data_IF_849251714612
#
_entry.id   IF_849251714612
#
_cell.length_a   1.000
_cell.length_b   1.000
_cell.length_c   1.000
_cell.angle_alpha   90.00
_cell.angle_beta   90.00
_cell.angle_gamma   90.00
#
_symmetry.space_group_name_H-M   'P 1'
#
loop_
_entity.id
_entity.type
_entity.pdbx_description
1 polymer ?
#
# COMPACT_ATOMS: atom_id res chain seq x y z
N UNK A 1 -36.07 -10.37 -42.79
CA UNK A 1 -34.97 -11.09 -42.81
C UNK A 1 -34.19 -10.17 -41.86
N UNK A 2 -34.13 -9.95 -40.38
CA UNK A 2 -33.21 -9.36 -39.18
C UNK A 2 -32.03 -9.54 -39.64
N UNK A 3 -30.74 -8.92 -39.76
CA UNK A 3 -29.26 -9.04 -39.19
C UNK A 3 -29.41 -8.91 -37.67
N UNK A 4 -28.86 -10.14 -36.83
CA UNK A 4 -28.85 -10.16 -35.62
C UNK A 4 -27.37 -9.34 -35.35
N UNK A 5 -27.63 -8.40 -34.51
CA UNK A 5 -26.04 -7.57 -34.04
C UNK A 5 -25.73 -8.53 -32.89
N UNK A 6 -24.41 -8.30 -32.79
CA UNK A 6 -22.69 -9.49 -32.33
C UNK A 6 -23.09 -8.45 -31.03
N UNK A 7 -22.83 -8.96 -29.93
CA UNK A 7 -23.06 -8.33 -28.46
C UNK A 7 -21.55 -8.45 -28.11
N UNK A 8 -20.73 -7.60 -28.57
CA UNK A 8 -19.15 -8.09 -27.77
C UNK A 8 -19.10 -7.04 -26.80
N UNK A 9 -19.45 -7.32 -25.44
CA UNK A 9 -19.32 -6.81 -23.88
C UNK A 9 -17.68 -6.88 -23.77
N UNK A 10 -16.82 -5.70 -23.52
CA UNK A 10 -15.67 -5.48 -23.07
C UNK A 10 -15.46 -5.92 -21.45
N UNK A 11 -14.56 -6.60 -20.92
CA UNK A 11 -14.28 -6.95 -19.58
C UNK A 11 -13.49 -6.29 -19.53
N UNK A 12 -13.12 -4.91 -18.95
CA UNK A 12 -12.20 -3.40 -18.33
C UNK A 12 -12.25 -2.59 -17.00
N UNK A 13 -13.88 -2.55 -16.66
CA UNK A 13 -14.04 -1.95 -15.67
C UNK A 13 -13.87 -2.15 -13.62
N UNK A 14 -12.83 -2.99 -13.45
CA UNK A 14 -12.69 -3.37 -12.50
C UNK A 14 -11.75 -3.11 -11.50
N UNK A 15 -10.39 -2.35 -12.54
CA UNK A 15 -9.28 -2.14 -12.48
C UNK A 15 -9.10 -0.69 -11.67
N UNK A 16 -9.75 0.05 -11.82
CA UNK A 16 -9.33 1.97 -11.34
C UNK A 16 -10.55 2.32 -10.82
N UNK A 17 -10.94 1.86 -9.22
CA UNK A 17 -11.73 1.68 -8.40
C UNK A 17 -10.30 1.72 -6.88
N UNK A 18 -9.58 1.04 -7.60
CA UNK A 18 -8.84 0.46 -6.43
C UNK A 18 -7.28 1.72 -6.14
N UNK A 19 -7.22 2.77 -6.52
CA UNK A 19 -6.14 3.73 -6.65
C UNK A 19 -6.30 5.32 -5.66
N UNK A 20 -7.75 5.34 -5.44
CA UNK A 20 -8.37 6.61 -4.57
C UNK A 20 -8.41 6.04 -3.46
N UNK A 21 -9.17 4.83 -3.30
CA UNK A 21 -9.87 3.95 -1.91
C UNK A 21 -8.21 3.46 -1.09
N UNK A 22 -7.32 3.50 -1.85
CA UNK A 22 -6.05 2.85 -0.98
C UNK A 22 -4.76 3.66 -0.90
N UNK A 23 -4.83 5.34 -0.17
CA UNK A 23 -4.05 6.31 -0.13
C UNK A 23 -3.56 5.17 1.76
N UNK A 24 -2.25 4.99 1.69
CA UNK A 24 -2.18 4.77 3.02
C UNK A 24 -1.65 5.56 3.84
N UNK A 25 -1.70 7.24 3.70
CA UNK A 25 -1.42 8.74 4.33
C UNK A 25 -3.05 8.59 4.95
N UNK A 26 -3.80 8.64 3.78
CA UNK A 26 -5.09 9.04 3.96
C UNK A 26 -5.70 7.58 5.20
N UNK A 27 -5.37 6.54 4.77
CA UNK A 27 -6.02 5.55 5.81
C UNK A 27 -4.97 5.74 7.13
N UNK A 28 -3.89 6.25 7.67
CA UNK A 28 -3.43 6.30 8.78
C UNK A 28 -4.33 7.43 9.38
N UNK A 29 -4.78 8.45 9.02
CA UNK A 29 -4.90 9.63 9.10
C UNK A 29 -6.41 9.53 10.06
N UNK A 30 -7.67 8.55 9.29
CA UNK A 30 -9.10 7.70 9.18
C UNK A 30 -8.22 6.74 10.71
N UNK A 31 -7.29 6.09 10.70
CA UNK A 31 -7.38 5.17 11.83
C UNK A 31 -6.70 5.94 13.09
N UNK A 32 -6.27 7.41 13.28
CA UNK A 32 -5.65 8.26 14.25
C UNK A 32 -7.12 8.16 15.38
N UNK A 33 -8.14 8.66 14.75
CA UNK A 33 -9.06 8.53 16.13
C UNK A 33 -9.43 7.58 16.80
N UNK A 34 -9.68 6.27 16.41
CA UNK A 34 -9.71 5.14 16.51
C UNK A 34 -8.56 4.61 17.10
N UNK A 35 -7.55 4.37 16.92
CA UNK A 35 -6.48 4.05 18.18
C UNK A 35 -6.59 4.88 19.21
N UNK A 36 -6.92 6.32 18.78
CA UNK A 36 -6.96 7.18 20.42
C UNK A 36 -7.94 6.37 21.27
N UNK A 37 -9.20 6.36 20.85
CA UNK A 37 -10.41 5.78 21.34
C UNK A 37 -10.12 4.39 22.22
N UNK A 38 -9.42 3.69 21.41
CA UNK A 38 -9.07 2.38 21.38
C UNK A 38 -8.23 2.31 22.77
N UNK A 39 -7.53 3.06 22.69
CA UNK A 39 -6.05 3.09 23.80
C UNK A 39 -7.01 3.36 24.97
N UNK A 40 -7.91 4.51 25.00
CA UNK A 40 -8.38 4.67 25.87
C UNK A 40 -9.25 4.12 26.35
N UNK A 41 -10.22 3.61 25.50
CA UNK A 41 -11.10 2.25 26.35
C UNK A 41 -10.20 1.24 26.81
N UNK A 42 -8.86 0.85 26.50
CA UNK A 42 -7.85 -0.41 27.08
C UNK A 42 -7.27 0.11 28.25
N UNK A 43 -7.48 1.33 28.69
CA UNK A 43 -7.12 1.59 30.18
C UNK A 43 -8.22 1.76 31.02
N UNK A 44 -8.99 2.41 30.35
CA UNK A 44 -10.85 2.26 31.48
C UNK A 44 -10.69 0.47 31.88
N UNK A 45 -10.68 -0.19 30.91
CA UNK A 45 -10.94 -1.74 31.03
C UNK A 45 -10.18 -2.19 32.19
N UNK A 46 -8.15 -1.59 31.91
CA UNK A 46 -7.24 -2.43 32.35
C UNK A 46 -7.55 -2.02 34.41
N UNK A 47 -8.03 -0.56 34.00
CA UNK A 47 -8.19 -0.21 35.26
C UNK A 47 -9.25 -1.02 36.39
N UNK A 48 -10.45 -1.05 35.57
CA UNK A 48 -11.90 -2.07 35.84
C UNK A 48 -11.40 -3.27 36.43
N UNK A 49 -9.88 -4.25 35.52
CA UNK A 49 -9.55 -5.31 35.82
C UNK A 49 -8.37 -5.62 36.94
N UNK A 50 -7.87 -4.80 37.56
CA UNK A 50 -7.04 -4.21 38.49
C UNK A 50 -8.06 -4.08 39.70
N UNK A 51 -8.65 -3.66 39.91
CA UNK A 51 -10.17 -3.29 40.69
C UNK A 51 -10.82 -4.42 40.91
N UNK A 52 -11.15 -5.44 39.79
CA UNK A 52 -11.84 -6.14 40.14
C UNK A 52 -10.79 -7.86 40.81
N UNK A 53 -9.78 -7.68 40.21
CA UNK A 53 -8.69 -8.98 40.50
C UNK A 53 -8.57 -8.54 42.20
N UNK A 54 -8.73 -7.31 42.86
CA UNK A 54 -7.98 -6.59 44.24
C UNK A 54 -9.76 -6.98 45.25
N UNK A 55 -10.64 -7.37 43.99
CA UNK A 55 -11.46 -7.76 45.04
C UNK A 55 -12.02 -8.99 45.05
N UNK A 56 -11.39 -9.76 44.04
CA UNK A 56 -11.15 -11.48 43.81
C UNK A 56 -9.84 -11.80 45.04
N UNK A 57 -9.00 -11.31 45.35
CA UNK A 57 -8.06 -11.48 46.49
C UNK A 57 -8.33 -10.98 47.48
N UNK A 58 -9.76 -10.31 48.10
CA UNK A 58 -10.11 -10.32 49.22
C UNK A 58 -11.18 -11.32 49.37
N UNK A 59 -11.82 -11.93 47.87
CA UNK A 59 -12.96 -13.23 48.14
C UNK A 59 -14.29 -12.98 48.06
N UNK A 60 -14.15 -11.54 47.49
CA UNK A 60 -15.17 -11.12 47.43
C UNK A 60 -16.36 -11.41 45.90
N UNK A 61 -15.38 -11.73 44.96
CA UNK A 61 -15.77 -12.07 43.53
C UNK A 61 -15.17 -13.05 42.73
N UNK A 62 -15.72 -13.90 41.84
CA UNK A 62 -15.01 -14.16 40.88
C UNK A 62 -14.37 -13.30 39.49
N UNK A 63 -13.23 -13.79 38.94
CA UNK A 63 -12.50 -12.75 38.29
C UNK A 63 -12.84 -12.82 36.50
N UNK A 64 -13.13 -14.01 36.16
CA UNK A 64 -13.21 -14.59 35.02
C UNK A 64 -13.86 -13.80 33.69
N UNK A 65 -14.57 -12.86 33.93
CA UNK A 65 -15.40 -12.29 33.00
C UNK A 65 -15.11 -10.94 32.46
N UNK A 66 -13.94 -10.21 33.55
CA UNK A 66 -13.51 -9.26 32.92
C UNK A 66 -11.91 -9.71 32.69
N UNK A 67 -10.95 -10.08 32.65
CA UNK A 67 -10.19 -11.04 32.04
C UNK A 67 -10.48 -10.30 30.59
N UNK A 68 -11.43 -11.54 30.20
CA UNK A 68 -11.75 -11.66 28.74
C UNK A 68 -11.93 -10.04 27.92
N UNK A 69 -12.44 -9.57 28.97
CA UNK A 69 -12.82 -8.06 28.28
C UNK A 69 -11.22 -7.11 27.86
N UNK A 70 -10.28 -7.40 28.75
CA UNK A 70 -9.23 -6.99 28.93
C UNK A 70 -8.59 -7.21 27.47
N UNK A 71 -8.35 -8.67 27.69
CA UNK A 71 -7.85 -9.43 26.62
C UNK A 71 -8.52 -8.93 24.89
N UNK A 72 -9.86 -8.80 24.92
CA UNK A 72 -10.43 -8.46 24.01
C UNK A 72 -10.21 -6.78 23.48
N UNK A 73 -9.89 -5.68 24.51
CA UNK A 73 -9.86 -4.35 24.19
C UNK A 73 -8.04 -4.30 23.71
N UNK A 74 -7.24 -5.11 24.42
CA UNK A 74 -5.42 -4.89 24.06
C UNK A 74 -5.33 -6.07 22.63
N UNK A 75 -6.15 -6.74 21.97
CA UNK A 75 -6.22 -7.10 20.78
C UNK A 75 -6.77 -6.19 19.97
N UNK A 76 -7.57 -5.51 20.16
CA UNK A 76 -8.06 -4.22 19.24
C UNK A 76 -6.71 -3.29 19.02
N UNK A 77 -6.57 -2.97 20.11
CA UNK A 77 -5.50 -2.27 19.78
C UNK A 77 -4.31 -2.59 19.31
N UNK A 78 -3.40 -3.62 19.65
CA UNK A 78 -2.34 -3.94 18.95
C UNK A 78 -2.97 -3.98 17.45
N UNK A 79 -4.29 -4.45 17.13
CA UNK A 79 -4.70 -4.44 15.47
C UNK A 79 -4.54 -3.25 15.16
N UNK A 80 -5.29 -2.28 15.44
CA UNK A 80 -4.83 -1.06 15.09
C UNK A 80 -3.64 -0.50 15.06
N UNK A 81 -2.55 -1.33 15.96
CA UNK A 81 -1.21 -0.51 15.72
C UNK A 81 -0.84 -1.37 14.46
N UNK A 82 -0.91 -2.53 14.39
CA UNK A 82 -0.26 -3.11 12.63
C UNK A 82 -1.12 -2.88 11.55
N UNK A 83 -2.05 -2.37 11.63
CA UNK A 83 -2.94 -1.43 10.28
C UNK A 83 -2.37 -0.22 10.00
N UNK A 84 -1.56 0.39 11.43
CA UNK A 84 -1.55 2.02 11.11
C UNK A 84 0.25 1.90 10.60
N UNK A 85 0.87 0.80 11.12
CA UNK A 85 2.48 0.44 10.81
C UNK A 85 2.41 -0.67 9.29
N UNK A 86 1.64 -1.23 8.86
CA UNK A 86 1.67 -1.75 7.57
C UNK A 86 1.28 -0.45 6.38
N UNK A 87 0.46 0.11 6.71
CA UNK A 87 0.32 1.89 6.01
C UNK A 87 1.31 2.85 5.90
N UNK A 88 1.88 2.53 7.29
CA UNK A 88 3.07 3.66 7.13
C UNK A 88 4.35 3.27 6.49
N UNK A 89 4.42 1.69 6.34
CA UNK A 89 5.62 1.24 5.79
C UNK A 89 5.37 1.45 4.09
N UNK A 90 3.72 1.26 3.53
CA UNK A 90 3.39 0.98 2.39
C UNK A 90 3.93 2.61 1.82
N UNK A 91 3.57 3.46 2.45
CA UNK A 91 3.58 5.26 2.54
C UNK A 91 4.63 5.35 2.23
N UNK A 92 5.57 4.92 2.31
CA UNK A 92 7.29 4.98 2.73
C UNK A 92 7.55 4.33 1.29
N UNK A 93 7.29 2.91 0.93
CA UNK A 93 8.01 2.17 -0.43
C UNK A 93 7.00 3.37 -1.49
N UNK A 94 6.07 3.62 -1.50
CA UNK A 94 5.81 4.28 -2.48
C UNK A 94 6.43 5.87 -3.05
N UNK A 95 6.62 6.80 -1.77
CA UNK A 95 7.56 7.54 -1.46
C UNK A 95 8.99 7.06 -2.08
N UNK A 96 9.47 6.24 -2.32
CA UNK A 96 10.55 5.75 -2.78
C UNK A 96 10.48 5.46 -4.25
N UNK A 97 9.77 4.64 -4.45
CA UNK A 97 9.37 3.99 -5.74
C UNK A 97 9.37 5.49 -6.54
N UNK A 98 8.49 6.49 -5.89
CA UNK A 98 8.39 7.78 -6.95
C UNK A 98 9.37 8.60 -7.04
N UNK A 99 10.51 8.60 -6.00
CA UNK A 99 11.96 9.15 -5.84
C UNK A 99 12.68 8.42 -6.92
N UNK A 100 12.74 7.13 -7.24
CA UNK A 100 13.45 6.33 -8.06
C UNK A 100 13.03 6.42 -9.60
N UNK A 101 11.55 6.77 -9.90
CA UNK A 101 10.42 6.84 -11.01
C UNK A 101 11.38 8.36 -11.51
N UNK A 102 11.10 9.10 -10.73
CA UNK A 102 11.74 10.74 -11.01
C UNK A 102 13.26 10.89 -11.85
N UNK A 103 14.25 9.56 -11.01
CA UNK A 103 15.53 10.14 -10.99
C UNK A 103 16.00 8.77 -12.28
N UNK A 104 15.37 7.34 -12.46
CA UNK A 104 15.29 6.74 -13.62
C UNK A 104 14.56 6.50 -14.61
N UNK A 105 13.63 7.59 -14.37
CA UNK A 105 12.56 7.24 -15.83
C UNK A 105 11.74 9.09 -15.97
N UNK A 106 12.61 9.50 -16.98
CA UNK A 106 11.96 10.61 -17.22
C UNK A 106 11.03 11.13 -17.67
N UNK A 107 10.28 10.30 -18.32
CA UNK A 107 8.47 10.84 -18.48
C UNK A 107 7.48 9.88 -17.33
N UNK A 108 6.47 10.52 -17.02
CA UNK A 108 5.65 10.05 -16.30
C UNK A 108 4.40 8.93 -17.34
N UNK A 109 4.47 7.94 -16.58
CA UNK A 109 3.61 7.01 -17.07
C UNK A 109 2.28 7.19 -17.11
N UNK A 110 1.23 7.52 -18.58
CA UNK A 110 0.00 8.13 -18.44
C UNK A 110 -1.14 7.15 -18.22
N UNK A 111 -1.84 6.86 -16.64
CA UNK A 111 -2.16 6.62 -16.63
C UNK A 111 -4.33 6.63 -16.95
N UNK A 112 -4.80 6.39 -17.71
CA UNK A 112 -6.33 6.85 -18.06
C UNK A 112 -7.11 7.72 -16.64
N UNK A 113 -7.29 8.79 -16.97
CA UNK A 113 -8.56 9.38 -16.22
C UNK A 113 -9.75 9.17 -16.05
N UNK A 114 -10.71 8.80 -14.87
CA UNK A 114 -11.87 8.46 -14.58
C UNK A 114 -12.45 8.21 -15.90
N UNK A 115 -12.39 9.20 -16.81
CA UNK A 115 -13.41 9.82 -17.68
C UNK A 115 -12.89 9.73 -19.63
N UNK A 116 -12.15 8.70 -19.35
CA UNK A 116 -11.21 8.47 -20.35
C UNK A 116 -10.52 9.42 -20.99
N UNK A 117 -10.10 10.73 -19.90
CA UNK A 117 -9.52 11.73 -20.77
C UNK A 117 -7.64 11.30 -20.23
N UNK A 118 -7.42 11.52 -21.49
CA UNK A 118 -5.96 11.40 -21.23
C UNK A 118 -5.18 12.76 -20.30
N UNK A 119 -4.40 12.52 -19.35
CA UNK A 119 -3.93 13.55 -18.67
C UNK A 119 -3.08 14.29 -19.58
N UNK A 120 -3.66 15.78 -19.94
CA UNK A 120 -2.71 16.83 -20.89
C UNK A 120 -1.61 17.33 -20.06
N UNK A 121 -1.19 15.93 -19.63
CA UNK A 121 0.57 16.45 -19.05
C UNK A 121 1.45 16.30 -19.75
N UNK A 122 2.15 17.49 -20.61
CA UNK A 122 2.74 16.98 -21.96
C UNK A 122 4.37 15.82 -21.38
N UNK A 123 4.10 15.72 -20.63
CA UNK A 123 5.51 14.91 -20.53
C UNK A 123 5.30 13.05 -19.96
N UNK A 124 3.69 12.53 -20.25
CA UNK A 124 3.04 11.56 -19.90
C UNK A 124 3.31 10.64 -21.09
N UNK A 125 3.95 9.49 -20.99
CA UNK A 125 3.84 8.34 -22.19
C UNK A 125 2.80 7.29 -22.23
N UNK A 126 2.12 7.19 -23.03
CA UNK A 126 1.13 5.33 -22.45
C UNK A 126 2.26 4.21 -22.00
N UNK A 127 1.46 3.60 -21.33
CA UNK A 127 2.09 2.42 -20.72
C UNK A 127 3.17 1.54 -21.95
N UNK A 128 2.52 1.45 -23.13
CA UNK A 128 3.07 1.01 -24.51
C UNK A 128 4.66 1.22 -24.88
N UNK A 129 4.56 2.94 -24.73
CA UNK A 129 6.14 3.26 -25.31
C UNK A 129 6.41 3.35 -23.47
N UNK A 130 6.04 3.06 -22.62
CA UNK A 130 6.67 2.80 -21.58
C UNK A 130 7.60 1.42 -21.69
N UNK A 131 7.22 0.52 -22.05
CA UNK A 131 7.75 -1.00 -22.10
C UNK A 131 8.71 -0.68 -23.44
N UNK A 132 8.43 -0.49 -24.67
CA UNK A 132 9.57 -0.08 -25.18
C UNK A 132 10.92 0.76 -24.88
N UNK A 133 10.51 1.75 -23.83
CA UNK A 133 11.61 2.25 -23.49
C UNK A 133 12.34 1.22 -22.38
N UNK A 134 11.75 1.08 -21.99
CA UNK A 134 12.54 -0.47 -20.67
C UNK A 134 13.15 -1.42 -21.54
N UNK A 135 12.79 -1.82 -22.67
CA UNK A 135 13.28 -2.54 -23.29
C UNK A 135 14.59 -2.53 -24.03
N UNK A 136 14.43 -0.79 -24.37
CA UNK A 136 15.73 0.03 -24.94
C UNK A 136 16.86 0.00 -23.91
N UNK A 137 16.68 0.40 -22.91
CA UNK A 137 17.29 0.72 -21.65
C UNK A 137 18.01 -0.48 -21.44
N UNK A 138 17.13 -1.69 -21.39
CA UNK A 138 17.91 -2.73 -21.35
C UNK A 138 19.07 -3.44 -22.56
N UNK A 139 18.70 -3.26 -23.63
CA UNK A 139 19.68 -3.51 -24.69
C UNK A 139 20.75 -2.82 -25.01
N UNK A 140 20.57 -1.49 -24.00
CA UNK A 140 22.01 -0.25 -24.62
C UNK A 140 22.78 -0.50 -23.02
N UNK A 141 22.08 -1.23 -21.84
CA UNK A 141 22.75 -1.19 -20.90
C UNK A 141 23.46 -2.96 -20.77
N UNK A 142 23.36 -3.66 -22.22
CA UNK A 142 23.69 -4.54 -22.34
C UNK A 142 24.84 -4.55 -23.39
N UNK A 143 24.28 -3.55 -24.44
CA UNK A 143 25.70 -3.35 -25.42
C UNK A 143 26.83 -2.69 -24.31
N UNK A 144 26.55 -1.87 -23.88
CA UNK A 144 27.73 -1.49 -23.15
C UNK A 144 28.71 -1.93 -21.95
N UNK A 145 28.18 -3.43 -21.40
CA UNK A 145 28.01 -4.14 -20.75
C UNK A 145 29.61 -5.39 -21.65
N UNK A 146 28.80 -5.79 -22.83
CA UNK A 146 29.64 -6.52 -23.72
C UNK A 146 30.97 -5.84 -24.46
N UNK A 147 30.73 -4.02 -24.74
CA UNK A 147 31.76 -3.56 -24.62
C UNK A 147 32.71 -3.53 -23.74
N UNK A 148 32.32 -3.61 -22.69
CA UNK A 148 33.54 -3.22 -21.26
C UNK A 148 34.14 -4.72 -21.27
N UNK A 149 33.28 -5.90 -21.40
CA UNK A 149 34.06 -7.32 -21.48
C UNK A 149 34.88 -7.03 -22.22
N UNK A 150 34.90 -7.05 -23.63
CA UNK A 150 35.68 -6.91 -24.83
C UNK A 150 36.72 -6.35 -24.41
N UNK A 151 36.90 -4.69 -24.32
CA UNK A 151 38.13 -3.65 -23.39
C UNK A 151 38.77 -4.99 -22.48
N UNK A 152 38.22 -5.34 -21.32
CA UNK A 152 38.57 -5.70 -20.79
C UNK A 152 39.66 -7.42 -20.91
N UNK A 153 39.28 -7.94 -21.71
CA UNK A 153 39.96 -8.73 -22.00
C UNK A 153 41.19 -8.69 -23.19
N UNK A 154 40.91 -7.52 -24.09
CA UNK A 154 41.80 -7.02 -25.02
C UNK A 154 42.86 -6.43 -23.46
N UNK A 155 42.54 -5.97 -22.67
CA UNK A 155 43.86 -5.35 -21.35
C UNK A 155 44.24 -6.01 -20.47
N UNK A 156 43.55 -7.46 -20.38
CA UNK A 156 44.66 -8.79 -19.84
C UNK A 156 45.05 -9.78 -20.58
N UNK A 157 45.21 -9.58 -22.24
CA UNK A 157 45.86 -9.84 -23.20
C UNK A 157 47.04 -8.99 -23.32
#
# INVERSE_FOLDING_TARGET
MAASADHRNPPSQQQQQQLTDSDPVHRVKFLMPRLKESLANLIKVAGQSLRQNALTDDGLRPADSQQLKFEKSLEEFYSLCDQIESNLRLALEIHQQNTDSQKFIPFTVNVPKENNQWPETPSAVPYTQFISMVRQQISCAKEIHDLLMECSKKISD
#
